data_IF_385071856324
#
_entry.id   IF_385071856324
#
_cell.length_a   1.000
_cell.length_b   1.000
_cell.length_c   1.000
_cell.angle_alpha   90.00
_cell.angle_beta   90.00
_cell.angle_gamma   90.00
#
_symmetry.space_group_name_H-M   'P 1'
#
loop_
_entity.id
_entity.type
_entity.pdbx_description
1 polymer ?
#
# COMPACT_ATOMS: atom_id res chain seq x y z
N UNK A 1 4.36 3.88 62.56
CA UNK A 1 5.42 3.62 61.74
C UNK A 1 4.60 2.68 61.18
N UNK A 2 4.64 2.36 59.71
CA UNK A 2 5.34 3.03 58.38
C UNK A 2 4.71 3.50 57.48
N UNK A 3 5.14 4.42 56.82
CA UNK A 3 4.51 4.72 55.87
C UNK A 3 4.97 3.96 54.40
N UNK A 4 4.14 3.44 53.44
CA UNK A 4 4.25 3.38 51.86
C UNK A 4 3.82 4.26 51.40
N UNK A 5 4.79 4.72 50.24
CA UNK A 5 4.79 5.77 49.43
C UNK A 5 4.81 4.71 47.56
N UNK A 6 3.87 4.44 47.28
CA UNK A 6 3.68 3.69 46.27
C UNK A 6 3.79 4.69 44.95
N UNK A 7 4.95 5.24 44.50
CA UNK A 7 5.39 5.96 43.32
C UNK A 7 5.02 4.98 42.05
N UNK A 8 3.70 5.21 42.00
CA UNK A 8 3.42 4.50 40.46
C UNK A 8 3.62 5.76 39.21
N UNK A 9 4.57 5.88 38.74
CA UNK A 9 4.86 6.57 37.17
C UNK A 9 3.76 6.02 36.04
N UNK A 10 2.76 6.90 36.03
CA UNK A 10 2.01 7.11 35.09
C UNK A 10 2.60 7.32 33.59
N UNK A 11 2.79 6.37 32.63
CA UNK A 11 3.30 6.23 31.07
C UNK A 11 2.53 6.65 30.42
N UNK A 12 2.25 7.58 30.41
CA UNK A 12 0.79 7.91 29.19
C UNK A 12 1.44 7.57 27.62
N UNK A 13 1.57 6.67 27.34
CA UNK A 13 1.58 6.45 26.10
C UNK A 13 0.98 6.77 25.03
N UNK A 14 0.53 7.37 24.47
CA UNK A 14 -0.54 7.86 23.58
C UNK A 14 -0.11 7.37 22.50
N UNK A 15 -0.71 6.23 22.10
CA UNK A 15 -0.28 5.29 20.51
C UNK A 15 -1.54 6.16 19.68
N UNK A 16 -1.47 7.35 18.88
CA UNK A 16 -2.50 7.65 17.49
C UNK A 16 -2.74 6.49 16.74
N UNK A 17 -3.20 5.47 17.09
CA UNK A 17 -4.08 4.52 16.24
C UNK A 17 -4.69 5.24 14.99
N UNK A 18 -4.01 5.49 13.78
CA UNK A 18 -5.04 6.16 12.65
C UNK A 18 -5.00 4.52 12.28
N UNK A 19 -6.51 4.09 12.21
CA UNK A 19 -7.09 2.36 11.91
C UNK A 19 -6.49 2.25 10.53
N UNK A 20 -6.05 1.26 10.21
CA UNK A 20 -5.63 0.54 9.13
C UNK A 20 -6.40 -0.52 9.03
N UNK A 21 -7.55 -1.11 8.55
CA UNK A 21 -8.07 -2.50 8.95
C UNK A 21 -7.45 -3.47 7.85
N UNK A 22 -6.55 -4.33 8.45
CA UNK A 22 -5.87 -5.28 7.42
C UNK A 22 -6.71 -6.47 8.42
N UNK A 23 -7.85 -7.25 7.29
CA UNK A 23 -7.85 -8.76 7.66
C UNK A 23 -6.81 -9.37 7.62
N UNK A 24 -6.89 -10.17 9.10
CA UNK A 24 -5.29 -10.75 9.07
C UNK A 24 -5.45 -12.16 8.80
N UNK A 25 -4.85 -11.89 7.44
CA UNK A 25 -3.82 -13.09 7.09
C UNK A 25 -2.55 -13.28 7.35
N UNK A 26 -2.27 -14.15 7.99
CA UNK A 26 -0.64 -13.86 8.74
C UNK A 26 0.45 -13.44 7.65
N UNK A 27 1.01 -11.89 7.85
CA UNK A 27 2.11 -12.15 8.45
C UNK A 27 3.79 -11.61 6.90
N UNK A 28 2.91 -12.28 5.81
CA UNK A 28 3.93 -12.86 4.69
C UNK A 28 3.74 -12.36 3.59
N UNK A 29 2.69 -11.22 3.12
CA UNK A 29 2.37 -10.51 1.87
C UNK A 29 3.16 -9.53 1.76
N UNK A 30 3.26 -8.69 0.30
CA UNK A 30 3.43 -7.36 -0.35
C UNK A 30 2.92 -6.46 0.72
N UNK A 31 3.57 -5.48 1.72
CA UNK A 31 2.81 -4.19 1.77
C UNK A 31 3.05 -3.36 1.26
N UNK A 32 2.08 -2.89 1.03
CA UNK A 32 2.08 -1.09 0.30
C UNK A 32 2.12 -0.04 1.20
N UNK A 33 2.41 0.84 1.22
CA UNK A 33 2.49 2.21 1.67
C UNK A 33 3.53 3.20 1.04
N UNK A 34 2.29 4.62 1.35
CA UNK A 34 2.55 5.40 0.33
C UNK A 34 2.65 6.77 1.48
N UNK A 35 3.60 7.86 0.86
CA UNK A 35 3.96 8.51 1.78
C UNK A 35 4.03 10.17 0.89
N UNK A 36 4.14 11.46 1.53
CA UNK A 36 4.35 12.37 0.91
C UNK A 36 3.26 12.69 -0.29
N UNK A 37 1.78 12.67 0.47
CA UNK A 37 0.47 12.71 -0.11
C UNK A 37 0.18 14.25 -0.30
N UNK A 38 0.65 15.11 -0.88
CA UNK A 38 0.22 16.45 -0.66
C UNK A 38 0.28 16.73 -1.91
N UNK A 39 -0.50 17.53 -2.41
CA UNK A 39 -0.70 18.06 -3.61
C UNK A 39 -0.18 19.09 -4.16
N UNK A 40 0.51 18.77 -5.34
CA UNK A 40 1.60 19.46 -6.33
C UNK A 40 2.79 19.18 -6.03
N UNK A 41 3.13 17.98 -5.01
CA UNK A 41 4.79 17.14 -4.67
C UNK A 41 4.63 16.03 -5.33
N UNK A 42 5.85 15.88 -5.17
CA UNK A 42 6.19 14.18 -5.41
C UNK A 42 5.96 13.26 -4.41
N UNK A 43 4.81 12.16 -4.23
CA UNK A 43 4.56 10.81 -3.71
C UNK A 43 5.65 9.69 -4.02
N UNK A 44 5.95 9.08 -2.89
CA UNK A 44 6.24 7.55 -3.10
C UNK A 44 5.25 6.82 -2.32
N UNK A 45 5.42 5.55 -3.60
CA UNK A 45 4.66 4.15 -2.92
C UNK A 45 6.00 3.44 -2.96
N UNK A 46 5.80 2.60 -1.74
CA UNK A 46 6.75 1.70 -1.24
C UNK A 46 6.13 -0.01 -1.16
N UNK A 47 6.68 -0.79 -1.82
CA UNK A 47 5.98 -2.42 -1.44
C UNK A 47 7.03 -2.87 -0.51
N UNK A 48 7.44 -3.57 0.30
CA UNK A 48 8.11 -4.69 0.95
C UNK A 48 7.53 -6.28 1.02
N UNK A 49 7.84 -6.81 0.78
CA UNK A 49 7.85 -8.58 0.38
C UNK A 49 7.14 -8.75 -1.20
N UNK A 50 8.07 -7.71 -1.76
CA UNK A 50 7.69 -8.60 -3.03
C UNK A 50 8.44 -9.37 -3.45
N UNK A 51 7.93 -10.32 -4.75
CA UNK A 51 8.96 -11.31 -5.63
C UNK A 51 10.64 -10.59 -5.57
N UNK A 52 11.66 -11.06 -5.11
CA UNK A 52 12.86 -10.33 -5.10
C UNK A 52 13.00 -10.42 -6.60
N UNK A 53 13.91 -9.27 -7.10
CA UNK A 53 14.03 -9.06 -9.08
C UNK A 53 12.99 -9.47 -9.61
N UNK A 54 11.49 -9.10 -9.13
CA UNK A 54 10.48 -8.94 -9.97
C UNK A 54 9.97 -7.56 -10.10
N UNK A 55 8.82 -7.43 -11.05
CA UNK A 55 8.67 -6.22 -11.37
C UNK A 55 7.29 -6.46 -10.30
N UNK A 56 7.04 -5.34 -10.32
CA UNK A 56 5.93 -4.81 -9.41
C UNK A 56 5.27 -3.24 -9.82
N UNK A 57 4.32 -3.70 -10.91
CA UNK A 57 2.76 -2.85 -10.98
C UNK A 57 2.00 -2.15 -10.06
N UNK A 58 2.29 -0.88 -10.15
CA UNK A 58 1.32 0.04 -9.48
C UNK A 58 -0.12 0.87 -10.44
N UNK A 59 -1.42 0.45 -9.53
CA UNK A 59 -2.30 1.30 -9.78
C UNK A 59 -2.86 1.87 -9.49
N UNK A 60 -3.93 2.95 -9.51
CA UNK A 60 -5.25 3.57 -9.23
C UNK A 60 -5.93 4.02 -9.46
N UNK A 61 -6.95 4.47 -8.56
CA UNK A 61 -7.84 5.14 -8.97
C UNK A 61 -8.95 6.46 -8.06
N UNK A 62 -9.46 6.87 -8.63
CA UNK A 62 -10.48 8.13 -7.73
C UNK A 62 -11.87 7.61 -7.73
N UNK A 63 -12.48 6.51 -7.83
CA UNK A 63 -13.58 6.10 -8.23
C UNK A 63 -14.14 4.99 -7.05
N UNK A 64 -13.11 4.62 -6.38
CA UNK A 64 -13.20 3.83 -5.49
C UNK A 64 -13.03 2.17 -5.78
N UNK A 65 -13.28 1.47 -5.11
CA UNK A 65 -13.14 0.26 -5.02
C UNK A 65 -14.06 -0.59 -6.09
N UNK A 66 -13.73 -1.52 -6.46
CA UNK A 66 -14.46 -2.24 -7.59
C UNK A 66 -13.64 -3.89 -7.93
N UNK A 67 -13.94 -4.92 -8.21
CA UNK A 67 -13.40 -6.06 -8.67
C UNK A 67 -13.46 -5.69 -10.17
N UNK A 68 -12.32 -5.73 -10.52
CA UNK A 68 -11.91 -4.88 -12.38
C UNK A 68 -10.86 -6.43 -12.70
N UNK A 69 -11.23 -7.06 -13.21
CA UNK A 69 -9.96 -7.78 -14.10
C UNK A 69 -9.54 -7.00 -15.20
N UNK A 70 -8.27 -6.82 -15.75
CA UNK A 70 -7.29 -6.08 -16.84
C UNK A 70 -6.66 -7.82 -17.49
N UNK A 71 -6.96 -7.40 -18.76
CA UNK A 71 -6.29 -8.13 -19.27
C UNK A 71 -4.65 -8.00 -19.27
N UNK A 72 -3.50 -8.21 -19.04
CA UNK A 72 -2.29 -8.17 -19.16
C UNK A 72 -1.62 -9.47 -19.81
N UNK A 73 -0.64 -8.64 -20.77
CA UNK A 73 -0.37 -9.94 -22.10
C UNK A 73 0.19 -11.41 -21.58
N UNK A 74 0.77 -11.29 -20.21
CA UNK A 74 1.28 -12.59 -19.32
C UNK A 74 0.28 -12.77 -18.13
N UNK A 75 -0.66 -12.50 -18.33
CA UNK A 75 -1.93 -13.07 -16.94
C UNK A 75 -2.90 -12.18 -16.70
N UNK A 76 -4.02 -12.89 -16.56
CA UNK A 76 -5.17 -12.19 -16.15
C UNK A 76 -4.91 -11.39 -14.72
N UNK A 77 -5.10 -10.16 -14.45
CA UNK A 77 -4.83 -9.85 -13.33
C UNK A 77 -6.14 -9.28 -12.75
N UNK A 78 -6.63 -9.52 -11.56
CA UNK A 78 -7.47 -9.03 -10.82
C UNK A 78 -7.24 -8.05 -9.70
N UNK A 79 -7.61 -6.65 -10.28
CA UNK A 79 -7.60 -5.56 -9.19
C UNK A 79 -9.05 -5.25 -8.15
N UNK A 80 -8.59 -4.76 -7.19
CA UNK A 80 -9.96 -4.36 -6.38
C UNK A 80 -9.89 -2.28 -6.72
N UNK A 81 -9.89 -2.07 -7.69
CA UNK A 81 -10.27 -1.01 -8.31
C UNK A 81 -11.12 -0.80 -9.38
N UNK A 82 -12.15 0.50 -9.19
CA UNK A 82 -12.85 0.29 -10.13
C UNK A 82 -12.41 1.53 -10.91
N UNK A 83 -12.31 1.17 -12.19
CA UNK A 83 -11.86 1.86 -13.80
C UNK A 83 -9.97 2.11 -13.25
N UNK A 84 -9.12 1.30 -13.24
CA UNK A 84 -8.30 1.07 -12.63
C UNK A 84 -7.11 1.70 -13.66
N UNK A 85 -6.35 2.75 -13.49
CA UNK A 85 -5.28 3.87 -13.79
C UNK A 85 -4.30 2.90 -14.11
N UNK A 86 -3.28 2.72 -14.90
CA UNK A 86 -1.82 2.16 -14.86
C UNK A 86 -1.25 3.95 -14.17
N UNK A 87 -0.34 3.23 -13.16
CA UNK A 87 0.89 4.38 -12.72
C UNK A 87 1.91 4.51 -13.16
N UNK A 88 2.52 3.13 -13.00
CA UNK A 88 3.81 3.07 -13.28
C UNK A 88 4.20 1.62 -12.77
N UNK A 89 5.22 1.09 -12.75
CA UNK A 89 6.28 0.04 -12.55
C UNK A 89 7.18 0.13 -12.02
N UNK A 90 7.79 -0.73 -10.99
CA UNK A 90 9.47 -0.28 -10.27
C UNK A 90 9.70 -2.30 -10.45
N UNK A 91 10.86 -2.60 -10.06
CA UNK A 91 11.44 -3.59 -10.10
C UNK A 91 11.71 -3.83 -8.49
N UNK A 92 11.62 -5.33 -7.63
CA UNK A 92 11.64 -4.95 -6.50
C UNK A 92 13.42 -5.73 -6.57
N UNK A 93 13.93 -4.77 -5.09
CA UNK A 93 15.60 -5.39 -5.13
C UNK A 93 15.98 -7.20 -4.78
N UNK A 94 16.93 -7.12 -4.33
CA UNK A 94 17.19 -8.69 -3.74
C UNK A 94 16.67 -8.98 -2.37
N UNK A 95 16.15 -7.88 -1.49
CA UNK A 95 15.50 -7.84 0.06
C UNK A 95 13.71 -7.77 -0.85
N UNK A 96 13.15 -8.07 -1.71
CA UNK A 96 11.78 -7.43 -2.20
C UNK A 96 10.93 -6.55 -1.90
N UNK A 97 11.95 -5.69 -1.69
CA UNK A 97 11.19 -3.91 -1.41
C UNK A 97 11.80 -3.29 -3.01
N UNK A 98 10.19 -3.10 -3.49
CA UNK A 98 10.46 -1.99 -4.46
C UNK A 98 9.63 -0.63 -4.55
N UNK A 99 9.72 0.50 -4.87
CA UNK A 99 9.82 1.83 -4.89
C UNK A 99 9.12 2.93 -5.99
N UNK A 100 8.12 3.46 -5.96
CA UNK A 100 7.72 4.11 -7.33
C UNK A 100 7.11 5.72 -6.64
N UNK A 101 8.25 7.00 -7.08
CA UNK A 101 7.60 8.08 -6.82
C UNK A 101 7.15 8.91 -8.29
N UNK A 102 5.63 9.48 -7.83
CA UNK A 102 5.05 9.90 -8.67
C UNK A 102 4.36 11.19 -8.08
N UNK A 103 4.41 12.21 -9.65
CA UNK A 103 3.79 13.59 -9.28
C UNK A 103 2.26 13.65 -8.88
N UNK A 104 1.82 14.53 -7.69
CA UNK A 104 0.68 14.88 -7.16
C UNK A 104 -0.07 15.99 -7.87
N UNK A 105 -1.39 16.42 -8.56
CA UNK A 105 -1.34 17.22 -9.26
C UNK A 105 -1.90 17.83 -7.92
N UNK A 106 -2.14 19.66 -8.04
CA UNK A 106 -1.92 20.77 -7.09
C UNK A 106 -3.39 20.57 -7.32
N UNK A 107 -4.24 20.53 -8.31
CA UNK A 107 -6.15 20.10 -8.42
C UNK A 107 -6.40 18.48 -7.76
N UNK A 108 -5.78 18.20 -7.12
CA UNK A 108 -5.97 16.86 -5.92
C UNK A 108 -6.56 17.22 -4.69
N UNK A 109 -6.21 18.37 -3.99
CA UNK A 109 -6.25 18.50 -2.91
C UNK A 109 -7.89 17.94 -2.32
N UNK A 110 -8.19 17.12 -1.24
CA UNK A 110 -9.23 16.57 -0.70
C UNK A 110 -9.55 15.49 -1.25
N UNK A 111 -9.74 14.94 -2.50
CA UNK A 111 -9.29 13.95 -3.14
C UNK A 111 -9.46 12.83 -2.49
N UNK A 112 -9.72 11.44 -2.27
CA UNK A 112 -9.55 10.02 -1.90
C UNK A 112 -8.97 9.65 -3.20
N UNK A 113 -7.91 8.93 -3.05
CA UNK A 113 -7.17 7.85 -4.15
C UNK A 113 -7.47 6.49 -3.65
N UNK A 114 -7.31 5.63 -4.34
CA UNK A 114 -7.32 4.09 -3.52
C UNK A 114 -6.22 3.70 -4.80
N UNK A 115 -5.13 2.83 -4.08
CA UNK A 115 -3.99 2.78 -5.00
C UNK A 115 -3.29 1.20 -4.81
N UNK A 116 -3.39 0.56 -5.71
CA UNK A 116 -2.97 -0.90 -5.43
C UNK A 116 -2.10 -1.50 -5.88
N UNK A 117 -0.62 -2.14 -5.35
CA UNK A 117 0.18 -2.64 -6.10
C UNK A 117 -0.11 -4.45 -6.38
N UNK A 118 0.45 -4.61 -7.28
CA UNK A 118 0.70 -6.25 -7.99
C UNK A 118 2.16 -6.62 -8.95
N UNK A 119 2.81 -7.42 -7.41
CA UNK A 119 3.51 -8.27 -7.97
C UNK A 119 3.41 -9.62 -9.00
N UNK A 120 4.68 -9.59 -9.72
CA UNK A 120 4.34 -11.16 -10.37
C UNK A 120 4.84 -12.53 -9.30
N UNK A 121 3.88 -12.97 -9.01
CA UNK A 121 3.91 -14.65 -8.25
C UNK A 121 5.30 -15.41 -8.30
N UNK A 122 5.60 -15.72 -7.41
CA UNK A 122 6.54 -16.74 -6.95
C UNK A 122 6.42 -18.10 -7.74
N UNK A 123 5.24 -18.64 -8.32
CA UNK A 123 5.01 -19.75 -8.69
C UNK A 123 3.66 -19.81 -9.66
N UNK A 124 3.75 -20.02 -10.81
CA UNK A 124 2.62 -20.78 -11.54
C UNK A 124 1.48 -21.32 -10.90
N UNK A 125 1.25 -21.38 -9.87
CA UNK A 125 0.52 -22.04 -9.02
C UNK A 125 -0.16 -21.11 -8.12
N UNK A 126 0.29 -20.13 -8.00
CA UNK A 126 -0.40 -18.73 -7.49
C UNK A 126 -0.85 -18.07 -8.88
N UNK A 127 -2.35 -18.58 -8.83
CA UNK A 127 -2.92 -18.25 -9.99
C UNK A 127 -3.34 -16.76 -9.59
N UNK A 128 -3.27 -16.33 -8.50
CA UNK A 128 -3.43 -14.56 -8.27
C UNK A 128 -2.38 -13.95 -7.48
N UNK A 129 -2.15 -12.85 -8.35
CA UNK A 129 -0.77 -12.02 -7.60
C UNK A 129 -1.28 -11.21 -6.38
N UNK A 130 -0.65 -11.32 -5.24
CA UNK A 130 -0.56 -10.82 -4.19
C UNK A 130 -0.97 -9.50 -4.06
N UNK A 131 -1.83 -8.76 -4.13
CA UNK A 131 -2.22 -7.44 -4.19
C UNK A 131 -2.32 -6.52 -2.52
N UNK A 132 -2.06 -5.47 -2.54
CA UNK A 132 -2.39 -4.92 -1.51
C UNK A 132 -2.90 -3.39 -1.86
N UNK A 133 -4.08 -3.07 -1.41
CA UNK A 133 -5.10 -1.41 -1.59
C UNK A 133 -4.71 -0.71 -0.51
N UNK A 134 -4.85 0.33 -0.86
CA UNK A 134 -4.08 1.46 0.19
C UNK A 134 -5.43 2.94 -0.48
N UNK A 135 -6.39 2.78 0.99
CA UNK A 135 -7.23 4.47 0.69
C UNK A 135 -6.29 5.66 0.98
N UNK A 136 -6.41 6.41 0.40
CA UNK A 136 -5.66 7.89 1.11
C UNK A 136 -6.15 8.81 0.79
N UNK A 137 -6.06 9.82 1.46
CA UNK A 137 -6.54 11.26 0.98
C UNK A 137 -5.49 12.22 1.22
N UNK A 138 -5.35 12.81 0.18
CA UNK A 138 -4.67 13.82 -0.63
C UNK A 138 -5.26 15.45 0.19
N UNK A 139 -3.33 15.41 0.37
CA UNK A 139 -3.56 16.65 1.86
C UNK A 139 -3.31 18.19 0.65
#
# INVERSE_FOLDING_TARGET
>A
MKRSLALSALLVLTFALVGNSTTPGAGNGPQLKVTNLIAGQTASARVNNATPLKSVSFFYTSQGVARTRIQHPTANIVLELAHPRFLGKSYADANGTASLSFSISSKLVGRTMWLQAVGRPEHHADLFPRTQLVKMKIQ
#
